data_IF_994280601458
#
_entry.id   IF_994280601458
#
_cell.length_a   1.000
_cell.length_b   1.000
_cell.length_c   1.000
_cell.angle_alpha   90.00
_cell.angle_beta   90.00
_cell.angle_gamma   90.00
#
_symmetry.space_group_name_H-M   'P 1'
#
loop_
_entity.id
_entity.type
_entity.pdbx_description
1 polymer ?
#
# COMPACT_ATOMS: atom_id res chain seq x y z
N UNK A 1 -3.87 12.54 -26.07
CA UNK A 1 -5.94 12.95 -26.23
C UNK A 1 -5.91 11.63 -25.24
N UNK A 2 -6.56 12.57 -24.04
CA UNK A 2 -7.00 11.86 -22.94
C UNK A 2 -8.59 12.29 -22.63
N UNK A 3 -9.07 11.35 -22.92
CA UNK A 3 -10.67 11.36 -23.07
C UNK A 3 -11.31 10.93 -21.82
N UNK A 4 -11.70 12.07 -21.22
CA UNK A 4 -12.40 11.76 -19.84
C UNK A 4 -14.15 11.54 -20.22
N UNK A 5 -14.66 10.94 -20.23
CA UNK A 5 -16.07 10.63 -19.69
C UNK A 5 -16.49 11.15 -18.84
N UNK A 6 -17.67 11.70 -18.94
CA UNK A 6 -18.80 12.69 -18.11
C UNK A 6 -19.24 11.57 -17.52
N UNK A 7 -19.11 10.89 -16.00
CA UNK A 7 -19.08 9.79 -15.38
C UNK A 7 -21.56 10.14 -15.16
N UNK A 8 -21.25 10.99 -15.24
CA UNK A 8 -23.18 11.14 -15.68
C UNK A 8 -23.87 10.49 -17.39
N UNK A 9 -22.96 10.28 -17.91
CA UNK A 9 -23.98 9.59 -19.38
C UNK A 9 -23.15 8.26 -19.77
N UNK A 10 -23.58 7.15 -18.77
CA UNK A 10 -22.70 5.72 -18.73
C UNK A 10 -23.30 5.25 -19.98
N UNK A 11 -23.87 6.12 -21.15
CA UNK A 11 -24.25 5.39 -22.42
C UNK A 11 -24.26 6.50 -23.12
N UNK A 12 -23.38 6.52 -24.35
CA UNK A 12 -23.22 7.20 -25.49
C UNK A 12 -24.79 7.89 -26.23
N UNK A 13 -25.98 6.90 -26.78
CA UNK A 13 -27.15 6.88 -26.93
C UNK A 13 -28.02 7.48 -26.17
N UNK A 14 -27.72 8.12 -24.41
CA UNK A 14 -28.78 8.77 -24.45
C UNK A 14 -28.53 10.49 -23.60
N UNK A 15 -27.48 10.93 -24.47
CA UNK A 15 -27.14 12.22 -24.51
C UNK A 15 -28.26 12.85 -25.47
N UNK A 16 -29.91 13.51 -24.57
CA UNK A 16 -30.50 13.82 -25.45
C UNK A 16 -30.63 15.35 -24.94
N UNK A 17 -29.58 15.98 -24.69
CA UNK A 17 -29.44 17.64 -24.38
C UNK A 17 -29.69 18.08 -26.22
N UNK A 18 -30.92 18.54 -26.51
CA UNK A 18 -31.32 18.98 -27.65
C UNK A 18 -30.76 20.61 -26.89
N UNK A 19 -29.69 21.28 -27.41
CA UNK A 19 -29.70 22.73 -27.51
C UNK A 19 -30.25 23.17 -28.53
N UNK A 20 -31.18 23.91 -28.53
CA UNK A 20 -31.90 24.18 -29.30
C UNK A 20 -31.33 25.73 -29.61
N UNK A 21 -30.55 25.89 -30.71
CA UNK A 21 -30.34 27.02 -31.46
C UNK A 21 -28.81 27.32 -31.10
N UNK A 22 -27.80 26.32 -31.65
CA UNK A 22 -26.40 27.02 -32.09
C UNK A 22 -25.82 25.86 -33.12
N UNK A 23 -25.56 26.51 -34.04
CA UNK A 23 -25.03 25.65 -35.35
C UNK A 23 -23.48 26.17 -35.06
N UNK A 24 -22.76 25.04 -33.67
CA UNK A 24 -21.29 25.48 -33.61
C UNK A 24 -21.06 24.03 -33.53
N UNK A 25 -19.69 23.38 -34.44
CA UNK A 25 -19.88 22.27 -33.70
C UNK A 25 -19.05 22.05 -32.32
N UNK A 26 -19.62 20.42 -32.60
CA UNK A 26 -19.33 19.91 -31.13
C UNK A 26 -17.65 20.32 -30.18
N UNK A 27 -16.93 20.32 -30.89
CA UNK A 27 -15.49 20.64 -30.81
C UNK A 27 -15.09 21.72 -29.59
N UNK A 28 -15.81 22.59 -29.96
CA UNK A 28 -15.71 24.19 -28.73
C UNK A 28 -16.46 24.04 -27.38
N UNK A 29 -17.38 23.42 -27.00
CA UNK A 29 -18.27 23.41 -26.02
C UNK A 29 -17.29 22.63 -25.01
N UNK A 30 -16.11 22.22 -24.93
CA UNK A 30 -15.13 21.91 -23.77
C UNK A 30 -14.13 22.60 -22.77
N UNK A 31 -14.40 24.27 -23.24
CA UNK A 31 -13.69 25.03 -22.61
C UNK A 31 -14.36 25.17 -21.48
N UNK A 32 -13.85 24.49 -20.51
CA UNK A 32 -14.05 24.69 -18.73
C UNK A 32 -12.57 25.52 -18.47
N UNK A 33 -13.33 26.73 -18.22
CA UNK A 33 -12.77 27.77 -17.37
C UNK A 33 -12.40 26.55 -15.84
N UNK A 34 -11.14 26.37 -15.47
CA UNK A 34 -11.13 26.03 -13.86
C UNK A 34 -9.93 26.67 -13.22
N UNK A 35 -9.66 28.00 -13.70
CA UNK A 35 -8.48 28.47 -12.56
C UNK A 35 -8.45 29.04 -11.53
N UNK A 36 -8.54 27.18 -10.83
CA UNK A 36 -8.04 27.65 -9.50
C UNK A 36 -6.71 27.93 -8.73
N UNK A 37 -6.55 29.02 -8.96
CA UNK A 37 -5.16 29.78 -8.47
C UNK A 37 -5.10 29.30 -6.95
N UNK A 38 -4.55 28.84 -6.15
CA UNK A 38 -4.35 28.55 -4.93
C UNK A 38 -3.35 29.84 -4.62
N UNK A 39 -3.57 29.95 -3.11
CA UNK A 39 -3.67 31.24 -2.22
C UNK A 39 -1.65 30.92 -1.68
N UNK A 40 -1.14 32.26 -2.69
CA UNK A 40 -0.06 32.59 -1.87
C UNK A 40 0.40 32.33 -0.37
N UNK A 41 0.39 31.52 -0.15
CA UNK A 41 1.09 31.33 1.32
C UNK A 41 0.83 30.13 2.58
N UNK A 42 0.74 28.65 2.00
CA UNK A 42 1.01 27.41 2.21
C UNK A 42 1.92 27.72 2.54
N UNK A 43 2.89 28.21 3.15
CA UNK A 43 4.87 27.25 3.89
C UNK A 43 3.70 26.45 4.90
N UNK A 44 4.47 25.46 4.39
CA UNK A 44 4.37 23.93 4.79
C UNK A 44 5.18 23.84 6.16
N UNK A 45 4.79 23.19 7.12
CA UNK A 45 5.49 23.05 8.23
C UNK A 45 7.13 22.52 8.15
N UNK A 46 7.61 22.81 8.56
CA UNK A 46 9.18 22.09 8.81
C UNK A 46 9.05 20.55 8.77
N UNK A 47 9.14 19.70 7.74
CA UNK A 47 8.98 18.55 8.26
C UNK A 47 10.50 17.61 8.69
N UNK A 48 11.45 18.39 8.47
CA UNK A 48 12.45 18.02 9.12
C UNK A 48 12.49 18.50 10.69
N UNK A 49 11.50 19.21 11.73
CA UNK A 49 10.99 18.71 13.14
C UNK A 49 10.37 17.58 13.46
N UNK A 50 9.58 17.17 12.75
CA UNK A 50 8.64 15.53 12.90
C UNK A 50 9.81 14.49 12.67
N UNK A 51 10.12 14.91 12.26
CA UNK A 51 11.54 13.52 11.66
C UNK A 51 12.13 13.20 12.67
N UNK A 52 13.16 14.57 13.42
CA UNK A 52 13.73 14.06 14.62
C UNK A 52 13.32 13.66 15.93
N UNK A 53 11.57 13.81 16.26
CA UNK A 53 10.79 13.65 16.95
C UNK A 53 10.78 12.24 16.92
N UNK A 54 10.21 11.74 16.11
CA UNK A 54 10.20 10.33 15.62
C UNK A 54 11.28 9.04 15.39
N UNK A 55 12.71 10.03 15.42
CA UNK A 55 13.86 9.14 15.60
C UNK A 55 14.21 8.64 17.30
N UNK A 56 14.03 9.88 17.83
CA UNK A 56 13.81 10.23 18.98
C UNK A 56 13.09 8.84 19.74
N UNK A 57 12.36 8.65 19.70
CA UNK A 57 10.98 7.86 20.39
C UNK A 57 11.59 6.43 19.91
N UNK A 58 12.59 6.11 18.57
CA UNK A 58 12.42 4.82 18.69
C UNK A 58 13.29 3.95 19.62
N UNK A 59 14.13 5.06 20.06
CA UNK A 59 15.41 5.06 20.79
C UNK A 59 15.04 4.69 22.36
N UNK A 60 14.24 4.58 22.94
CA UNK A 60 13.21 4.18 24.17
C UNK A 60 12.38 3.06 24.23
N UNK A 61 12.32 1.87 23.21
CA UNK A 61 11.84 0.78 22.95
C UNK A 61 12.36 -0.15 24.08
N UNK A 62 11.95 -0.83 25.56
CA UNK A 62 11.96 -1.89 25.96
C UNK A 62 13.07 -2.50 25.74
N UNK A 63 13.74 -2.58 27.57
CA UNK A 63 14.50 -4.13 27.36
C UNK A 63 13.85 -5.12 27.95
N UNK A 64 14.08 -6.27 26.62
CA UNK A 64 13.06 -7.83 26.64
C UNK A 64 13.21 -8.09 28.00
N UNK A 65 12.44 -8.40 28.37
CA UNK A 65 12.27 -9.44 29.61
C UNK A 65 13.43 -10.71 29.53
N UNK A 66 14.26 -10.97 30.35
CA UNK A 66 15.26 -11.90 30.17
C UNK A 66 14.17 -13.14 30.70
N UNK A 67 13.88 -14.20 30.05
CA UNK A 67 13.10 -15.58 29.86
C UNK A 67 14.00 -16.38 30.82
N UNK A 68 14.30 -16.49 32.36
CA UNK A 68 14.77 -17.17 32.94
C UNK A 68 14.17 -18.52 32.93
N UNK A 69 14.48 -19.41 31.70
CA UNK A 69 14.11 -20.98 31.96
C UNK A 69 15.12 -21.38 33.18
N UNK A 70 14.31 -22.17 34.02
CA UNK A 70 15.18 -22.68 35.37
C UNK A 70 14.73 -24.37 34.80
N UNK A 71 16.01 -24.48 34.60
CA UNK A 71 15.78 -26.10 33.53
C UNK A 71 15.68 -26.73 35.15
N UNK A 72 14.86 -27.41 35.81
CA UNK A 72 14.62 -28.79 36.52
C UNK A 72 15.04 -29.61 36.24
N UNK A 73 16.67 -29.89 36.66
CA UNK A 73 17.40 -31.07 36.11
C UNK A 73 16.11 -32.03 37.20
N UNK A 74 15.34 -33.13 36.71
CA UNK A 74 14.57 -34.01 37.49
C UNK A 74 15.01 -35.10 36.93
N UNK A 75 15.88 -35.62 38.41
CA UNK A 75 16.55 -36.96 38.45
C UNK A 75 15.84 -37.67 38.40
N UNK A 76 15.80 -38.88 37.39
CA UNK A 76 14.75 -39.59 36.70
C UNK A 76 14.76 -40.92 37.28
N UNK A 77 15.66 -41.44 38.52
CA UNK A 77 16.03 -42.54 39.02
C UNK A 77 15.76 -43.34 39.87
N UNK A 78 15.41 -42.54 40.93
CA UNK A 78 15.00 -42.53 42.11
C UNK A 78 13.64 -43.01 42.98
N UNK A 79 11.97 -42.39 42.36
CA UNK A 79 11.11 -42.37 42.90
C UNK A 79 9.92 -42.56 42.09
N UNK A 80 10.09 -43.85 41.51
CA UNK A 80 9.62 -44.46 40.42
C UNK A 80 9.02 -45.91 41.02
N UNK A 81 9.50 -46.07 42.19
CA UNK A 81 9.36 -47.58 43.68
C UNK A 81 7.99 -46.75 44.97
N UNK A 82 8.50 -45.20 44.95
CA UNK A 82 7.46 -45.46 45.99
C UNK A 82 6.02 -45.06 45.68
N UNK A 83 5.70 -44.44 44.21
CA UNK A 83 4.96 -43.81 43.67
C UNK A 83 3.50 -45.26 43.73
N UNK A 84 4.36 -46.17 43.67
CA UNK A 84 3.48 -47.64 43.51
C UNK A 84 2.76 -48.01 44.15
N UNK A 85 3.43 -48.03 45.12
CA UNK A 85 2.44 -48.18 46.36
C UNK A 85 1.80 -47.14 47.22
N UNK A 86 1.45 -45.92 46.76
CA UNK A 86 0.46 -44.88 46.80
C UNK A 86 -0.85 -45.18 46.15
N UNK A 87 -0.28 -45.82 45.10
CA UNK A 87 -1.50 -46.18 43.76
C UNK A 87 -2.56 -46.99 44.28
N UNK A 88 -1.89 -47.86 45.15
CA UNK A 88 -3.04 -49.08 45.64
C UNK A 88 -3.76 -49.34 46.58
N UNK A 89 -3.17 -48.27 47.32
CA UNK A 89 -4.18 -48.09 49.02
C UNK A 89 -5.17 -46.97 48.10
N UNK A 90 -4.91 -46.05 48.11
CA UNK A 90 -6.03 -45.38 47.28
C UNK A 90 -7.10 -46.15 46.02
N UNK A 91 -6.54 -47.03 45.39
CA UNK A 91 -7.62 -47.80 44.58
C UNK A 91 -8.84 -48.44 45.54
N UNK A 92 -8.51 -48.70 46.82
CA UNK A 92 -9.12 -49.73 47.45
C UNK A 92 -10.04 -48.60 48.87
N UNK A 93 -9.77 -47.35 48.93
CA UNK A 93 -10.43 -46.34 49.17
C UNK A 93 -11.13 -45.77 48.54
N UNK A 94 -10.70 -45.46 46.85
CA UNK A 94 -12.21 -45.46 46.09
C UNK A 94 -13.13 -46.06 45.77
N UNK A 95 -12.95 -47.26 45.79
CA UNK A 95 -13.93 -48.66 45.97
C UNK A 95 -15.16 -48.97 46.87
N UNK A 96 -14.25 -48.21 48.25
CA UNK A 96 -15.00 -48.40 49.43
C UNK A 96 -16.05 -47.14 49.23
N UNK A 97 -16.36 -46.38 48.59
CA UNK A 97 -16.94 -45.03 48.54
C UNK A 97 -18.00 -44.92 47.33
N UNK A 98 -17.35 -45.95 46.21
CA UNK A 98 -18.50 -46.06 44.85
C UNK A 98 -19.73 -46.80 45.33
N UNK A 99 -19.84 -47.89 46.88
CA UNK A 99 -21.13 -47.81 47.15
C UNK A 99 -22.41 -47.35 47.92
N UNK A 100 -21.58 -46.31 48.53
CA UNK A 100 -22.93 -45.40 49.07
C UNK A 100 -23.70 -44.17 47.85
N UNK A 101 -24.38 -44.48 47.65
CA UNK A 101 -25.71 -44.39 46.79
C UNK A 101 -25.40 -42.75 46.56
N UNK A 102 -24.94 -42.41 45.37
CA UNK A 102 -24.92 -41.01 44.81
C UNK A 102 -26.68 -40.22 45.18
N UNK A 103 -26.93 -39.68 46.34
CA UNK A 103 -28.36 -39.06 46.47
C UNK A 103 -27.83 -38.42 47.56
N UNK A 104 -26.46 -38.31 48.02
CA UNK A 104 -26.62 -36.77 48.90
C UNK A 104 -26.52 -35.71 48.54
N UNK A 105 -27.67 -34.48 48.81
CA UNK A 105 -27.96 -33.31 48.03
C UNK A 105 -26.40 -32.69 47.78
N UNK A 106 -25.68 -32.55 49.00
CA UNK A 106 -24.45 -31.80 48.76
C UNK A 106 -23.29 -32.61 47.51
N UNK A 107 -23.72 -33.81 47.08
CA UNK A 107 -22.61 -33.82 45.80
C UNK A 107 -23.31 -33.64 44.39
N UNK A 108 -25.01 -33.02 44.24
CA UNK A 108 -25.64 -32.91 43.33
C UNK A 108 -24.87 -31.58 43.47
N UNK A 109 -24.75 -31.11 44.35
CA UNK A 109 -24.74 -29.24 44.93
C UNK A 109 -23.36 -29.55 43.74
N UNK A 110 -22.18 -29.86 44.47
CA UNK A 110 -20.61 -29.98 43.60
C UNK A 110 -20.81 -30.14 41.79
N UNK A 111 -21.78 -30.93 41.68
CA UNK A 111 -21.67 -31.49 40.49
C UNK A 111 -22.16 -30.32 39.52
N UNK A 112 -23.38 -29.55 40.02
CA UNK A 112 -23.89 -28.60 39.62
C UNK A 112 -23.38 -27.20 39.28
N UNK A 113 -22.26 -26.86 40.57
CA UNK A 113 -21.63 -26.31 40.20
C UNK A 113 -19.93 -26.54 39.65
N UNK A 114 -19.60 -27.61 39.32
CA UNK A 114 -18.72 -27.96 38.05
C UNK A 114 -19.11 -27.79 37.17
N UNK A 115 -20.31 -28.04 36.43
CA UNK A 115 -21.25 -27.90 35.40
C UNK A 115 -21.18 -26.34 35.17
N UNK A 116 -21.72 -25.59 36.24
CA UNK A 116 -21.78 -24.35 35.59
C UNK A 116 -20.61 -23.40 35.78
N UNK A 117 -19.69 -23.94 36.36
CA UNK A 117 -18.12 -23.17 36.02
C UNK A 117 -17.32 -23.80 34.74
N UNK A 118 -17.54 -25.21 34.21
CA UNK A 118 -17.26 -25.39 32.88
C UNK A 118 -18.09 -24.64 31.75
N UNK A 119 -19.29 -24.52 31.94
CA UNK A 119 -20.62 -23.54 30.75
C UNK A 119 -19.83 -22.33 30.97
N UNK A 120 -19.20 -21.83 32.09
CA UNK A 120 -18.68 -20.69 32.12
C UNK A 120 -17.48 -20.12 31.34
N UNK A 121 -16.67 -21.02 31.73
CA UNK A 121 -15.29 -20.91 30.89
C UNK A 121 -15.23 -21.43 29.41
N UNK A 122 -16.37 -22.40 28.96
CA UNK A 122 -16.65 -22.44 27.58
C UNK A 122 -17.09 -21.09 26.96
N UNK A 123 -18.65 -20.00 27.05
CA UNK A 123 -18.37 -18.90 27.27
C UNK A 123 -17.42 -17.57 27.23
N UNK A 124 -16.69 -18.11 28.04
CA UNK A 124 -15.45 -16.59 28.18
C UNK A 124 -14.52 -17.40 27.19
N UNK A 125 -13.71 -18.25 26.58
CA UNK A 125 -13.82 -18.57 25.66
C UNK A 125 -13.93 -18.36 24.01
N UNK A 126 -15.33 -18.79 23.98
CA UNK A 126 -16.05 -18.47 23.22
C UNK A 126 -16.18 -17.11 22.55
N UNK A 127 -16.51 -15.79 23.71
CA UNK A 127 -16.32 -14.36 23.40
C UNK A 127 -15.00 -14.02 22.99
N UNK A 128 -13.85 -14.67 23.91
CA UNK A 128 -12.04 -14.26 22.92
C UNK A 128 -12.21 -14.53 21.76
N UNK A 129 -12.74 -15.85 21.27
CA UNK A 129 -12.30 -16.18 19.99
C UNK A 129 -13.00 -15.23 18.99
N UNK A 130 -14.36 -15.10 19.54
CA UNK A 130 -15.49 -14.24 18.50
C UNK A 130 -14.38 -12.79 18.03
N UNK A 131 -13.72 -12.34 19.57
CA UNK A 131 -13.13 -11.01 19.86
C UNK A 131 -12.15 -11.10 18.50
N UNK A 132 -11.50 -12.10 18.46
CA UNK A 132 -10.20 -12.14 17.67
C UNK A 132 -10.16 -12.51 16.23
N UNK A 133 -11.23 -12.80 15.71
CA UNK A 133 -12.32 -12.91 14.73
C UNK A 133 -12.60 -11.76 13.90
N UNK A 134 -13.09 -11.04 14.60
CA UNK A 134 -13.61 -10.02 14.25
C UNK A 134 -12.46 -8.70 13.99
N UNK A 135 -11.41 -8.66 14.89
CA UNK A 135 -10.35 -8.40 14.82
C UNK A 135 -9.31 -8.22 13.62
N UNK A 136 -9.16 -9.85 13.09
CA UNK A 136 -8.98 -10.19 11.91
C UNK A 136 -9.78 -9.98 10.51
N UNK A 137 -10.91 -10.36 11.05
CA UNK A 137 -11.77 -9.59 9.69
C UNK A 137 -11.48 -8.09 9.41
N UNK A 138 -11.24 -7.28 10.48
CA UNK A 138 -11.31 -5.86 10.48
C UNK A 138 -9.77 -5.35 9.98
N UNK A 139 -8.64 -6.10 10.12
CA UNK A 139 -7.64 -5.93 9.63
C UNK A 139 -7.88 -6.48 8.53
N UNK A 140 -8.06 -7.56 7.95
CA UNK A 140 -7.75 -7.94 6.42
C UNK A 140 -8.94 -6.77 5.40
N UNK A 141 -10.10 -6.36 6.09
CA UNK A 141 -10.56 -5.23 5.54
C UNK A 141 -9.97 -3.73 5.19
N UNK A 142 -9.31 -3.55 5.92
CA UNK A 142 -8.07 -2.61 6.56
C UNK A 142 -6.74 -2.88 5.41
N UNK A 143 -6.54 -4.37 5.41
CA UNK A 143 -5.33 -4.11 4.50
C UNK A 143 -5.72 -4.57 3.14
N UNK A 144 -6.88 -4.80 2.60
CA UNK A 144 -6.97 -4.61 1.08
C UNK A 144 -7.46 -3.18 0.71
N UNK A 145 -7.82 -2.68 1.37
CA UNK A 145 -8.26 -0.75 1.24
C UNK A 145 -6.63 -0.72 0.93
N UNK A 146 -5.72 -0.35 2.08
CA UNK A 146 -4.61 -0.54 1.49
C UNK A 146 -4.18 -0.47 0.28
N UNK A 147 -3.85 -2.19 0.03
CA UNK A 147 -3.44 -2.80 -1.16
C UNK A 147 -4.11 -2.02 -2.42
N UNK A 148 -5.69 -1.66 -2.23
CA UNK A 148 -5.82 -0.60 -3.65
C UNK A 148 -5.61 0.58 -3.47
N UNK A 149 -4.91 1.26 -2.49
CA UNK A 149 -3.88 2.62 -2.23
C UNK A 149 -2.89 2.51 -3.15
N UNK A 150 -2.25 1.37 -2.59
CA UNK A 150 -1.21 0.97 -3.26
C UNK A 150 -0.52 1.01 -4.67
N UNK A 151 -2.14 0.19 -5.32
CA UNK A 151 -1.55 -0.14 -6.55
C UNK A 151 -2.31 1.33 -7.44
N UNK A 152 -2.84 1.97 -6.53
CA UNK A 152 -2.77 3.46 -7.50
C UNK A 152 -2.02 4.16 -7.36
N UNK A 153 -0.90 4.31 -6.23
CA UNK A 153 0.09 5.44 -5.94
C UNK A 153 1.30 4.14 -7.22
N UNK A 154 1.29 3.21 -7.17
CA UNK A 154 2.27 2.80 -8.52
C UNK A 154 2.06 3.09 -9.56
N UNK A 155 0.52 3.28 -10.30
CA UNK A 155 0.18 3.19 -11.38
C UNK A 155 0.70 4.82 -11.73
N UNK A 156 -0.01 5.80 -10.55
CA UNK A 156 0.35 7.24 -10.99
C UNK A 156 2.34 7.11 -10.93
N UNK A 157 3.02 6.90 -9.89
CA UNK A 157 4.45 6.72 -9.51
C UNK A 157 4.83 6.32 -11.44
N UNK A 158 4.38 5.12 -12.04
CA UNK A 158 4.53 4.98 -13.37
C UNK A 158 4.24 6.04 -14.50
N UNK A 159 3.20 6.52 -14.54
CA UNK A 159 2.84 7.59 -15.28
C UNK A 159 3.82 8.76 -15.21
N UNK A 160 3.83 9.38 -13.34
CA UNK A 160 4.61 10.31 -14.01
C UNK A 160 6.34 10.06 -14.23
N UNK A 161 6.55 8.81 -14.07
CA UNK A 161 8.24 8.54 -14.38
C UNK A 161 8.03 8.82 -15.92
N UNK A 162 7.12 8.47 -16.36
CA UNK A 162 7.28 8.20 -17.63
C UNK A 162 6.96 9.75 -18.71
N UNK A 163 6.05 10.48 -17.94
CA UNK A 163 5.69 12.42 -18.11
C UNK A 163 7.45 12.67 -17.99
N UNK A 164 8.09 12.51 -17.22
CA UNK A 164 9.46 13.12 -16.17
C UNK A 164 10.28 12.71 -17.62
N UNK A 165 10.16 11.37 -18.33
CA UNK A 165 11.01 11.22 -19.10
C UNK A 165 11.31 11.65 -20.45
N UNK A 166 10.29 11.85 -21.09
CA UNK A 166 9.10 12.40 -21.82
C UNK A 166 10.24 14.31 -22.38
N UNK A 167 9.32 14.60 -20.83
CA UNK A 167 9.94 16.18 -20.19
C UNK A 167 11.72 16.39 -20.58
N UNK A 168 12.30 15.14 -20.24
CA UNK A 168 14.03 15.41 -20.05
C UNK A 168 14.28 15.21 -21.73
N UNK A 169 13.38 13.98 -22.57
CA UNK A 169 13.89 14.19 -23.86
C UNK A 169 13.17 15.30 -24.88
N UNK A 170 12.44 16.03 -24.46
CA UNK A 170 12.05 17.65 -24.95
C UNK A 170 12.86 18.54 -24.42
N UNK A 171 13.81 18.80 -22.96
CA UNK A 171 14.35 19.79 -23.09
C UNK A 171 15.89 19.15 -22.99
N UNK A 172 16.24 18.10 -23.75
CA UNK A 172 17.35 17.90 -24.14
C UNK A 172 17.86 19.14 -25.24
N UNK A 173 18.88 19.90 -24.75
CA UNK A 173 19.40 20.59 -25.61
C UNK A 173 19.71 20.58 -27.26
N UNK A 174 18.90 20.99 -28.24
CA UNK A 174 18.88 21.11 -29.57
C UNK A 174 19.75 21.99 -30.29
N UNK A 175 20.63 22.02 -31.09
CA UNK A 175 20.90 23.10 -31.92
C UNK A 175 19.90 23.48 -32.64
N UNK A 176 20.07 24.92 -32.90
CA UNK A 176 18.84 25.63 -34.19
C UNK A 176 19.73 25.43 -35.54
N UNK A 177 20.71 25.04 -35.76
CA UNK A 177 21.69 24.72 -36.56
C UNK A 177 21.90 22.88 -36.91
N UNK A 178 21.33 22.85 -37.51
CA UNK A 178 20.83 20.99 -37.79
C UNK A 178 22.58 20.53 -38.45
N UNK A 179 23.89 21.76 -39.35
CA UNK A 179 24.67 21.02 -39.31
C UNK A 179 25.45 21.46 -38.25
N UNK A 180 25.19 21.87 -37.11
CA UNK A 180 26.02 21.72 -36.13
C UNK A 180 26.10 20.91 -34.86
N UNK A 181 27.05 20.73 -34.14
CA UNK A 181 26.37 20.16 -32.87
C UNK A 181 26.55 21.40 -31.80
N UNK A 182 25.17 20.88 -30.91
CA UNK A 182 25.27 22.33 -29.64
C UNK A 182 26.25 22.64 -29.28
N UNK A 183 27.28 22.45 -29.27
CA UNK A 183 28.96 23.43 -28.75
C UNK A 183 29.05 23.86 -29.68
N UNK A 184 29.01 23.89 -30.84
CA UNK A 184 29.39 24.29 -32.23
C UNK A 184 28.13 25.71 -32.73
N UNK A 185 27.40 25.52 -31.99
CA UNK A 185 26.40 26.37 -32.30
C UNK A 185 26.43 27.23 -31.11
N UNK A 186 27.00 28.05 -30.83
CA UNK A 186 27.10 29.19 -29.54
C UNK A 186 26.89 30.47 -29.72
N UNK A 187 26.71 31.03 -31.30
CA UNK A 187 25.42 31.98 -31.41
C UNK A 187 24.28 31.88 -31.68
N UNK A 188 23.59 30.58 -31.51
CA UNK A 188 22.64 29.48 -31.65
C UNK A 188 21.88 30.31 -33.28
N UNK A 189 22.80 30.07 -33.86
CA UNK A 189 22.19 30.12 -35.76
C UNK A 189 21.57 29.58 -35.87
N UNK A 190 20.40 29.68 -37.21
CA UNK A 190 19.61 28.78 -37.95
C UNK A 190 20.55 28.37 -39.14
N UNK A 191 19.84 27.00 -39.27
CA UNK A 191 20.87 26.80 -40.94
C UNK A 191 20.90 27.57 -41.93
N UNK A 192 19.96 28.46 -42.34
CA UNK A 192 20.14 28.86 -43.49
C UNK A 192 21.42 29.98 -42.83
N UNK A 193 22.08 30.45 -41.93
CA UNK A 193 23.01 30.72 -41.21
C UNK A 193 24.38 30.60 -41.03
N UNK A 194 24.16 29.43 -41.48
CA UNK A 194 25.12 28.59 -40.33
C UNK A 194 26.74 29.18 -41.98
N UNK A 195 27.77 29.80 -40.94
CA UNK A 195 29.15 30.18 -41.42
C UNK A 195 30.17 28.86 -41.84
N UNK A 196 29.98 27.83 -41.68
CA UNK A 196 30.74 26.26 -42.51
C UNK A 196 30.16 25.98 -43.12
N UNK A 197 29.00 26.56 -43.80
CA UNK A 197 27.92 26.19 -45.31
C UNK A 197 27.12 27.52 -45.67
N UNK A 198 27.73 28.35 -46.10
CA UNK A 198 27.22 29.70 -46.47
C UNK A 198 26.56 29.58 -48.13
N UNK A 199 27.13 29.07 -48.83
CA UNK A 199 26.30 28.28 -50.07
C UNK A 199 25.22 27.49 -49.89
N UNK A 200 23.71 27.64 -50.67
CA UNK A 200 22.77 27.30 -50.76
C UNK A 200 23.43 25.74 -51.14
N UNK A 201 23.69 25.48 -51.99
CA UNK A 201 24.54 24.09 -52.93
C UNK A 201 25.05 23.08 -51.88
N UNK A 202 26.35 24.03 -51.06
CA UNK A 202 26.98 23.08 -50.17
C UNK A 202 25.93 22.91 -49.16
N UNK A 203 24.74 23.74 -48.37
CA UNK A 203 23.96 23.39 -48.07
C UNK A 203 23.13 21.93 -47.83
N UNK A 204 22.70 21.68 -49.12
CA UNK A 204 21.53 21.06 -49.91
C UNK A 204 22.78 19.70 -49.91
N UNK A 205 24.10 19.83 -50.49
CA UNK A 205 24.47 18.53 -50.61
C UNK A 205 24.90 17.86 -49.33
N UNK A 206 25.01 19.13 -47.67
CA UNK A 206 25.51 18.26 -46.50
C UNK A 206 23.97 18.16 -45.72
N UNK A 207 23.02 18.34 -46.77
CA UNK A 207 21.63 17.89 -46.26
C UNK A 207 21.67 16.54 -46.91
N UNK A 208 21.50 16.38 -47.57
CA UNK A 208 21.46 15.29 -48.42
C UNK A 208 22.37 13.43 -47.51
N UNK A 209 23.46 14.15 -47.16
CA UNK A 209 24.67 13.39 -46.80
C UNK A 209 24.18 13.39 -45.19
N UNK A 210 23.79 14.00 -44.49
CA UNK A 210 22.50 13.83 -43.42
C UNK A 210 21.30 12.93 -43.23
N UNK A 211 20.98 12.76 -44.40
CA UNK A 211 19.38 12.51 -44.76
C UNK A 211 18.33 13.17 -44.97
N UNK A 212 18.87 14.23 -44.66
CA UNK A 212 17.27 15.52 -44.18
C UNK A 212 16.42 15.71 -45.38
N UNK A 213 17.13 15.40 -46.67
CA UNK A 213 15.99 15.33 -47.66
C UNK A 213 15.67 14.25 -48.25
N UNK A 214 15.27 13.31 -47.80
CA UNK A 214 14.37 11.94 -47.75
C UNK A 214 13.05 12.30 -47.13
N UNK A 215 13.26 12.84 -46.06
CA UNK A 215 11.96 12.36 -44.77
C UNK A 215 10.93 13.03 -45.20
N UNK A 216 10.59 14.35 -46.48
CA UNK A 216 9.43 13.97 -46.78
C UNK A 216 8.14 13.06 -47.31
N UNK A 217 7.84 12.07 -46.05
CA UNK A 217 6.28 10.97 -46.55
C UNK A 217 5.90 11.41 -45.21
#
# INVERSE_FOLDING_TARGET
MVFRLCLKCLKPEDCRIKRVGSGRDHASCCVIQNVHKPPPNARGPDTDHERRQLQARATAANPMPRNASALVKSDAAENTTIVVCANTSAHFYLRSMSDRSVTSPDLREAMDELDNVCLNAADQQTVLLQRILSQLATMSSKMTTMNFRLERLEHDNRALTGNTNLLVERSAPKSNCVFCSIEDNRDNHFSGRCSRYFDPVTRTAQAMVLGLCLESA
#
